data_IF_912880821581
#
_entry.id   IF_912880821581
#
_cell.length_a   1.000
_cell.length_b   1.000
_cell.length_c   1.000
_cell.angle_alpha   90.00
_cell.angle_beta   90.00
_cell.angle_gamma   90.00
#
_symmetry.space_group_name_H-M   'P 1'
#
loop_
_entity.id
_entity.type
_entity.pdbx_description
1 polymer ?
#
# COMPACT_ATOMS: atom_id res chain seq x y z
N UNK A 1 26.93 0.09 -12.96
CA UNK A 1 26.05 -0.13 -12.29
C UNK A 1 26.28 0.44 -11.88
N UNK A 2 25.91 1.53 -10.91
CA UNK A 2 25.61 1.35 -10.28
C UNK A 2 24.57 1.38 -9.94
N UNK A 3 24.32 1.02 -10.27
CA UNK A 3 23.02 0.67 -9.72
C UNK A 3 22.89 0.12 -8.46
N UNK A 4 24.06 -0.86 -7.98
CA UNK A 4 24.19 -1.05 -6.24
C UNK A 4 23.94 0.21 -5.34
N UNK A 5 24.12 1.05 -5.93
CA UNK A 5 23.44 2.48 -4.71
C UNK A 5 22.19 2.69 -5.04
N UNK A 6 21.60 2.40 -5.83
CA UNK A 6 20.50 2.92 -6.00
C UNK A 6 19.59 1.22 -5.31
N UNK A 7 19.98 0.26 -5.63
CA UNK A 7 19.32 -0.99 -4.17
C UNK A 7 19.11 -0.89 -2.99
N UNK A 8 20.09 -0.01 -2.56
CA UNK A 8 21.05 0.28 -1.24
C UNK A 8 19.97 1.21 -0.42
N UNK A 9 18.82 1.56 -1.47
CA UNK A 9 18.16 2.67 -1.16
C UNK A 9 16.75 1.92 -0.64
N UNK A 10 16.11 2.57 0.59
CA UNK A 10 14.82 1.85 0.39
C UNK A 10 13.87 2.73 0.09
N UNK A 11 12.36 1.99 -0.24
CA UNK A 11 11.30 3.12 -0.47
C UNK A 11 11.29 3.45 0.87
N UNK A 12 10.74 4.57 0.52
CA UNK A 12 10.14 5.36 1.67
C UNK A 12 8.30 4.94 1.99
N UNK A 13 7.88 4.70 3.22
CA UNK A 13 6.90 4.21 3.37
C UNK A 13 5.74 4.57 2.48
N UNK A 14 5.47 6.08 2.44
CA UNK A 14 4.60 6.61 1.90
C UNK A 14 4.13 6.50 -0.02
N UNK A 15 5.97 6.33 -0.60
CA UNK A 15 5.91 5.53 -1.70
C UNK A 15 5.50 4.27 -1.95
N UNK A 16 5.22 3.28 -1.15
CA UNK A 16 4.94 1.56 -1.11
C UNK A 16 3.69 1.91 -0.61
N UNK A 17 3.06 3.03 -0.22
CA UNK A 17 1.54 2.87 -0.09
C UNK A 17 1.12 3.19 -1.30
N UNK A 18 1.33 4.14 -1.86
CA UNK A 18 0.84 4.28 -3.34
C UNK A 18 1.45 3.53 -4.13
N UNK A 19 2.03 2.34 -4.54
CA UNK A 19 2.24 1.61 -4.97
C UNK A 19 1.53 0.31 -4.74
N UNK A 20 1.20 0.20 -4.10
CA UNK A 20 0.33 -0.42 -2.97
C UNK A 20 -0.96 -0.34 -3.16
N UNK A 21 -1.51 0.67 -3.15
CA UNK A 21 -2.57 1.33 -3.64
C UNK A 21 -3.21 0.94 -5.05
N UNK A 22 -1.99 1.81 -6.21
CA UNK A 22 -2.64 1.22 -7.28
C UNK A 22 -2.55 -0.51 -7.31
N UNK A 23 -1.79 -1.32 -6.84
CA UNK A 23 -2.00 -2.36 -7.26
C UNK A 23 -3.51 -2.95 -7.10
N UNK A 24 -3.93 -2.58 -5.43
CA UNK A 24 -5.18 -3.06 -5.21
C UNK A 24 -6.47 -2.79 -5.98
N UNK A 25 -6.62 -1.04 -6.37
CA UNK A 25 -7.03 -0.61 -7.02
C UNK A 25 -7.44 -1.32 -8.57
N UNK A 26 -6.24 -1.68 -9.16
CA UNK A 26 -6.37 -2.70 -10.74
C UNK A 26 -6.52 -4.02 -10.53
N UNK A 27 -6.70 -4.45 -9.18
CA UNK A 27 -6.88 -5.76 -9.29
C UNK A 27 -7.99 -6.09 -9.41
N UNK A 28 -8.38 -7.33 -9.96
CA UNK A 28 -9.48 -7.84 -10.58
C UNK A 28 -9.72 -9.24 -9.41
N UNK A 29 -8.92 -9.68 -8.43
CA UNK A 29 -9.45 -10.19 -7.61
C UNK A 29 -10.12 -9.55 -6.43
N UNK A 30 -10.28 -8.52 -6.23
CA UNK A 30 -11.39 -7.82 -5.25
C UNK A 30 -12.63 -7.20 -5.51
N UNK A 31 -13.71 -7.23 -5.49
CA UNK A 31 -14.87 -6.34 -6.06
C UNK A 31 -14.67 -5.37 -4.86
N UNK A 32 -13.97 -4.23 -5.59
CA UNK A 32 -13.95 -2.65 -4.78
C UNK A 32 -15.50 -1.90 -4.94
N UNK A 33 -15.86 -1.44 -3.91
CA UNK A 33 -16.59 -0.73 -4.36
C UNK A 33 -15.74 1.22 -3.92
N UNK A 34 -15.04 1.16 -2.97
CA UNK A 34 -13.81 1.89 -2.74
C UNK A 34 -12.84 1.79 -1.96
N UNK A 35 -12.05 3.01 -2.09
CA UNK A 35 -10.60 2.57 -1.94
C UNK A 35 -9.48 3.88 -2.01
N UNK A 36 -9.44 4.75 -0.82
CA UNK A 36 -8.71 5.45 -0.32
C UNK A 36 -7.85 5.55 0.49
N UNK A 37 -6.82 6.47 0.27
CA UNK A 37 -6.00 6.54 0.84
C UNK A 37 -6.62 7.56 2.31
N UNK A 38 -5.76 7.36 3.76
CA UNK A 38 -6.29 8.21 4.73
C UNK A 38 -5.69 9.32 5.08
N UNK A 39 -6.68 10.21 5.17
CA UNK A 39 -6.27 11.50 5.24
C UNK A 39 -5.62 11.90 6.64
N UNK A 40 -5.26 11.24 7.67
CA UNK A 40 -4.71 11.64 9.00
C UNK A 40 -3.47 10.96 8.94
N UNK A 41 -3.22 9.97 7.93
CA UNK A 41 -1.93 8.81 8.57
C UNK A 41 -1.56 8.43 6.57
N UNK A 42 -0.43 8.67 6.70
CA UNK A 42 0.30 8.12 5.08
C UNK A 42 0.98 7.07 5.13
N UNK A 43 0.60 6.19 5.99
CA UNK A 43 0.46 4.41 5.54
C UNK A 43 -0.61 3.44 5.90
N UNK A 44 -1.76 4.38 5.82
CA UNK A 44 -2.96 3.68 6.05
C UNK A 44 -3.84 3.75 4.41
N UNK A 45 -4.70 2.91 4.26
CA UNK A 45 -5.07 2.70 2.76
C UNK A 45 -6.72 2.60 3.83
N UNK A 46 -7.89 2.92 2.86
CA UNK A 46 -8.97 2.24 3.56
C UNK A 46 -9.79 1.74 2.36
N UNK A 47 -10.49 0.60 2.83
CA UNK A 47 -10.60 -0.38 1.40
C UNK A 47 -12.40 -0.69 2.09
N UNK A 48 -13.65 -0.48 1.07
CA UNK A 48 -14.81 -1.04 1.26
C UNK A 48 -14.90 -2.13 0.06
N UNK A 49 -15.41 -2.81 0.18
CA UNK A 49 -15.97 -3.99 -1.14
C UNK A 49 -17.40 -3.65 -1.54
N UNK A 50 -17.14 -4.47 -2.48
CA UNK A 50 -19.01 -4.62 -2.82
C UNK A 50 -20.05 -5.13 -1.81
N UNK A 51 -19.73 -6.00 -1.30
CA UNK A 51 -20.50 -6.64 -0.02
C UNK A 51 -20.69 -5.58 1.27
N UNK A 52 -20.37 -4.49 1.13
CA UNK A 52 -19.92 -3.41 2.22
C UNK A 52 -19.11 -3.53 3.39
N UNK A 53 -18.10 -4.91 3.17
CA UNK A 53 -17.01 -5.04 4.10
C UNK A 53 -16.14 -3.75 3.97
N UNK A 54 -16.23 -3.55 5.29
CA UNK A 54 -14.56 -1.98 5.51
C UNK A 54 -13.18 -2.90 5.72
N UNK A 55 -12.16 -2.56 5.19
CA UNK A 55 -10.92 -2.79 5.90
C UNK A 55 -9.95 -1.76 5.96
N UNK A 56 -8.94 -1.85 6.95
CA UNK A 56 -8.10 -0.84 6.80
C UNK A 56 -6.55 -1.50 6.83
N UNK A 57 -5.70 -1.52 5.43
CA UNK A 57 -4.50 -1.85 5.04
C UNK A 57 -3.28 -0.72 5.55
N UNK A 58 -2.64 -1.33 7.00
CA UNK A 58 -1.95 -0.82 7.56
C UNK A 58 -0.15 -1.08 7.21
N UNK A 59 0.57 -0.36 6.38
CA UNK A 59 1.69 -0.35 5.64
C UNK A 59 2.86 -0.28 6.85
N UNK A 60 3.56 -0.63 7.63
CA UNK A 60 4.98 -0.56 8.42
C UNK A 60 6.00 -1.06 8.01
N UNK A 61 6.81 -0.19 7.94
CA UNK A 61 8.79 -0.33 7.83
C UNK A 61 8.65 -2.07 8.76
N UNK A 62 9.32 -2.78 8.53
CA UNK A 62 9.53 -3.76 9.50
C UNK A 62 11.03 -4.34 9.77
N UNK A 63 11.72 -5.07 10.24
CA UNK A 63 13.04 -5.47 10.50
C UNK A 63 12.87 -6.92 10.93
N UNK A 64 11.73 -7.18 10.91
CA UNK A 64 11.33 -9.10 10.76
C UNK A 64 12.10 -9.54 9.77
N UNK A 65 12.18 -9.41 8.79
CA UNK A 65 12.63 -10.22 7.50
C UNK A 65 14.42 -10.06 7.76
N UNK A 66 14.65 -11.05 7.92
CA UNK A 66 16.53 -11.76 7.97
C UNK A 66 16.98 -12.47 6.79
#
# INVERSE_FOLDING_TARGET
>A
MNVNTEEKKQMKTKKVVGKIFDAINYSKKLKISSILPDRDSDYVILLELEDGSKFEIIIIPTRRFV
#
